data_IF_677271181479
#
_entry.id   IF_677271181479
#
_cell.length_a   1.000
_cell.length_b   1.000
_cell.length_c   1.000
_cell.angle_alpha   90.00
_cell.angle_beta   90.00
_cell.angle_gamma   90.00
#
_symmetry.space_group_name_H-M   'P 1'
#
loop_
_entity.id
_entity.type
_entity.pdbx_description
1 polymer ?
#
# COMPACT_ATOMS: atom_id res chain seq x y z
N UNK A 1 18.83 -17.82 34.45
CA UNK A 1 18.10 -16.12 34.03
C UNK A 1 18.75 -16.81 32.61
N UNK A 2 17.20 -15.96 31.80
CA UNK A 2 17.20 -16.42 30.31
C UNK A 2 17.81 -14.96 30.17
N UNK A 3 18.18 -14.97 29.01
CA UNK A 3 19.47 -13.79 28.31
C UNK A 3 17.89 -12.98 27.94
N UNK A 4 18.32 -11.49 27.79
CA UNK A 4 17.68 -10.58 26.81
C UNK A 4 17.33 -11.41 25.62
N UNK A 5 16.08 -11.49 24.83
CA UNK A 5 15.93 -11.54 23.91
C UNK A 5 16.61 -10.63 23.05
N UNK A 6 17.24 -10.67 21.92
CA UNK A 6 17.48 -9.71 20.56
C UNK A 6 16.31 -9.37 20.08
N UNK A 7 15.87 -8.21 20.63
CA UNK A 7 14.64 -7.28 19.96
C UNK A 7 15.27 -7.78 18.35
N UNK A 8 14.77 -8.75 17.62
CA UNK A 8 14.68 -8.82 15.99
C UNK A 8 14.51 -7.50 15.62
N UNK A 9 15.47 -6.89 14.74
CA UNK A 9 14.82 -5.81 14.49
C UNK A 9 14.22 -6.53 12.98
N UNK A 10 12.94 -6.34 12.77
CA UNK A 10 12.07 -6.84 11.57
C UNK A 10 12.04 -6.17 10.79
N UNK A 11 12.39 -6.68 9.81
CA UNK A 11 12.16 -6.09 8.47
C UNK A 11 11.49 -4.98 8.13
N UNK A 12 12.11 -3.98 7.61
CA UNK A 12 11.45 -2.45 7.23
C UNK A 12 11.60 -2.30 5.72
N UNK A 13 10.77 -2.16 4.99
CA UNK A 13 10.29 -1.11 3.84
C UNK A 13 9.67 -0.29 3.38
N UNK A 14 10.14 0.65 2.85
CA UNK A 14 9.19 1.82 2.42
C UNK A 14 9.61 2.39 1.08
N UNK A 15 8.59 2.74 0.20
CA UNK A 15 8.61 3.57 -0.83
C UNK A 15 7.76 4.36 -1.39
N UNK A 16 8.05 6.03 -1.56
CA UNK A 16 6.73 6.75 -2.20
C UNK A 16 7.04 6.56 -3.94
N UNK A 17 5.45 6.97 -4.90
CA UNK A 17 5.90 6.72 -5.82
C UNK A 17 4.28 7.64 -6.60
N UNK A 18 4.48 8.42 -7.50
CA UNK A 18 3.50 8.83 -8.14
C UNK A 18 2.77 8.03 -8.85
N UNK A 19 1.45 7.98 -8.68
CA UNK A 19 0.58 7.11 -9.32
C UNK A 19 -0.34 7.56 -10.09
N UNK A 20 -0.90 7.69 -11.46
CA UNK A 20 -1.88 8.74 -11.70
C UNK A 20 -3.16 7.50 -10.99
N UNK A 21 -4.19 8.53 -10.90
CA UNK A 21 -5.54 8.51 -9.98
C UNK A 21 -6.27 6.83 -11.26
N UNK A 22 -6.61 6.09 -11.13
CA UNK A 22 -7.06 4.60 -11.44
C UNK A 22 -6.05 4.25 -12.28
N UNK A 23 -4.53 4.39 -11.83
CA UNK A 23 -3.38 3.86 -12.64
C UNK A 23 -3.25 2.15 -11.62
N UNK A 24 -2.07 1.92 -12.25
CA UNK A 24 -2.06 0.37 -11.70
C UNK A 24 -0.93 0.41 -10.83
N UNK A 25 -0.74 0.15 -9.26
CA UNK A 25 0.48 -0.19 -8.83
C UNK A 25 0.72 -1.70 -9.12
N UNK A 26 2.06 -1.40 -9.13
CA UNK A 26 2.89 -3.10 -9.58
C UNK A 26 4.34 -2.19 -8.80
N UNK A 27 5.10 -2.91 -7.81
CA UNK A 27 5.65 -2.72 -6.62
C UNK A 27 6.66 -3.87 -6.38
N UNK A 28 7.85 -3.80 -6.70
CA UNK A 28 9.03 -5.09 -6.07
C UNK A 28 9.70 -4.66 -4.75
N UNK A 29 9.31 -5.32 -4.06
CA UNK A 29 10.06 -5.23 -2.54
C UNK A 29 11.34 -6.39 -3.33
N UNK A 30 12.82 -5.63 -2.93
CA UNK A 30 14.11 -6.70 -3.02
C UNK A 30 14.04 -7.53 -2.18
N UNK A 31 14.77 -9.24 -2.37
CA UNK A 31 14.78 -9.52 -1.92
C UNK A 31 15.49 -10.05 -0.42
N UNK A 32 15.87 -10.66 0.49
CA UNK A 32 16.65 -10.80 1.78
C UNK A 32 16.34 -9.53 2.62
N UNK A 33 14.91 -8.90 2.58
CA UNK A 33 14.62 -8.05 3.54
C UNK A 33 12.86 -8.60 4.43
N UNK A 34 12.58 -9.72 4.01
CA UNK A 34 11.56 -10.26 4.85
C UNK A 34 11.83 -12.00 4.21
N UNK A 35 11.48 -12.55 5.14
CA UNK A 35 11.36 -13.86 5.35
C UNK A 35 9.96 -14.94 5.00
N UNK A 36 9.35 -13.95 5.34
CA UNK A 36 7.77 -14.16 4.53
C UNK A 36 7.11 -12.78 4.06
N UNK A 37 5.91 -13.29 3.44
CA UNK A 37 4.84 -12.45 3.09
C UNK A 37 4.83 -10.74 4.33
N UNK A 38 5.29 -9.55 4.01
CA UNK A 38 5.12 -8.66 5.20
C UNK A 38 3.67 -8.08 5.52
N UNK A 39 3.54 -7.64 6.46
CA UNK A 39 2.31 -6.42 6.86
C UNK A 39 2.51 -5.26 5.58
N UNK A 40 1.69 -4.77 4.64
CA UNK A 40 1.91 -3.78 3.91
C UNK A 40 1.11 -2.66 4.63
N UNK A 41 1.33 -1.16 4.75
CA UNK A 41 1.05 -0.32 5.56
C UNK A 41 0.68 1.01 4.30
N UNK A 42 -0.41 1.61 3.76
CA UNK A 42 -0.13 2.79 3.26
C UNK A 42 -0.63 4.01 3.54
N UNK A 43 -0.34 5.11 3.13
CA UNK A 43 -0.96 6.64 3.08
C UNK A 43 -1.14 7.11 1.83
N UNK A 44 -1.99 7.88 1.10
CA UNK A 44 -1.98 8.62 -0.25
C UNK A 44 -2.03 9.72 0.23
N UNK A 45 -1.29 10.86 -0.32
CA UNK A 45 -0.94 11.56 -0.58
C UNK A 45 -1.53 12.66 -1.30
N UNK A 46 -3.24 13.20 -1.27
CA UNK A 46 -3.77 13.60 -2.18
C UNK A 46 -3.66 15.00 -2.56
N UNK A 47 -3.48 15.16 -4.08
CA UNK A 47 -3.41 16.21 -5.05
C UNK A 47 -4.21 17.03 -5.29
N UNK A 48 -5.84 17.23 -4.64
CA UNK A 48 -6.90 17.53 -4.76
C UNK A 48 -7.30 17.36 -3.36
N UNK A 49 -8.92 17.74 -3.55
CA UNK A 49 -10.25 18.05 -2.74
C UNK A 49 -10.97 16.61 -2.64
N UNK A 50 -10.17 15.34 -2.95
CA UNK A 50 -11.29 14.39 -3.07
C UNK A 50 -10.34 12.91 -1.76
N UNK A 51 -11.46 12.13 -1.40
CA UNK A 51 -10.35 10.85 -0.87
C UNK A 51 -10.19 9.76 -1.99
N UNK A 52 -8.93 9.22 -1.50
CA UNK A 52 -8.44 8.04 -2.56
C UNK A 52 -8.22 7.02 -1.25
N UNK A 53 -8.08 5.69 -2.42
CA UNK A 53 -7.85 4.91 -1.78
C UNK A 53 -7.21 3.75 -2.52
N UNK A 54 -6.29 3.05 -1.83
CA UNK A 54 -5.65 1.72 -2.97
C UNK A 54 -6.12 0.45 -2.39
N UNK A 55 -7.05 -0.04 -3.42
CA UNK A 55 -6.99 -1.26 -3.35
C UNK A 55 -5.75 -2.22 -3.94
N UNK A 56 -5.37 -3.05 -3.08
CA UNK A 56 -4.27 -3.86 -3.23
C UNK A 56 -5.35 -5.42 -3.90
N UNK A 57 -4.71 -5.82 -5.03
CA UNK A 57 -5.52 -6.74 -5.23
C UNK A 57 -4.36 -8.08 -5.28
N UNK A 58 -3.18 -8.07 -4.87
CA UNK A 58 -2.12 -9.61 -5.08
C UNK A 58 -0.97 -8.67 -4.34
N UNK A 59 -0.48 -9.88 -3.06
CA UNK A 59 0.82 -9.89 -2.65
C UNK A 59 1.67 -10.77 -2.46
N UNK A 60 2.33 -11.17 -3.29
CA UNK A 60 3.24 -12.55 -3.98
C UNK A 60 4.48 -12.44 -3.31
N UNK A 61 5.00 -13.46 -2.90
CA UNK A 61 6.32 -13.64 -2.92
C UNK A 61 7.12 -14.96 -3.75
N UNK A 62 7.87 -14.17 -4.71
CA UNK A 62 8.63 -14.87 -5.43
C UNK A 62 9.13 -15.91 -5.11
N UNK A 63 9.78 -16.63 -6.82
CA UNK A 63 10.91 -18.20 -6.06
C UNK A 63 12.10 -17.48 -5.82
N UNK A 64 12.14 -16.04 -6.65
CA UNK A 64 13.84 -15.39 -6.14
C UNK A 64 13.61 -14.52 -4.75
N UNK A 65 12.79 -14.64 -4.22
CA UNK A 65 12.18 -14.26 -3.25
C UNK A 65 11.98 -13.03 -2.95
N UNK A 66 11.75 -12.34 -4.45
CA UNK A 66 10.98 -10.58 -4.15
C UNK A 66 10.02 -10.91 -3.63
N UNK A 67 9.10 -10.02 -3.43
CA UNK A 67 7.60 -9.41 -3.17
C UNK A 67 6.90 -8.42 -4.09
N UNK A 68 6.33 -9.21 -4.78
CA UNK A 68 5.55 -8.31 -5.72
C UNK A 68 4.11 -7.74 -4.99
N UNK A 69 3.66 -6.31 -4.76
CA UNK A 69 2.52 -5.97 -4.66
C UNK A 69 1.90 -5.26 -6.01
N UNK A 70 0.80 -5.76 -6.22
CA UNK A 70 -0.03 -4.81 -7.06
C UNK A 70 -1.20 -4.56 -6.62
N UNK A 71 -2.22 -3.26 -7.12
CA UNK A 71 -3.30 -3.24 -6.69
C UNK A 71 -3.31 -1.76 -7.76
N UNK A 72 -4.76 -0.53 -7.46
CA UNK A 72 -5.09 -0.02 -8.39
C UNK A 72 -5.52 1.43 -7.05
N UNK A 73 -5.09 2.76 -6.91
CA UNK A 73 -5.57 3.84 -6.84
C UNK A 73 -6.76 4.52 -7.54
N UNK A 74 -7.76 4.70 -6.56
CA UNK A 74 -8.76 4.82 -6.86
C UNK A 74 -9.88 5.79 -6.14
N UNK A 75 -10.26 7.06 -6.93
CA UNK A 75 -10.68 8.65 -6.23
C UNK A 75 -11.79 8.20 -5.99
N UNK A 76 -12.28 8.64 -4.85
CA UNK A 76 -13.67 8.51 -4.37
C UNK A 76 -14.53 9.50 -5.00
N UNK A 77 -15.74 9.42 -5.88
CA UNK A 77 -17.00 10.27 -6.42
C UNK A 77 -17.43 11.06 -5.34
N UNK A 78 -17.36 10.96 -4.52
CA UNK A 78 -17.73 11.90 -3.00
C UNK A 78 -16.84 12.89 -2.24
N UNK A 79 -17.66 13.37 -1.71
CA UNK A 79 -16.71 14.61 -0.59
C UNK A 79 -15.97 14.02 0.20
N UNK A 80 -14.59 14.51 0.51
CA UNK A 80 -14.29 14.51 1.81
C UNK A 80 -14.49 13.95 2.82
N UNK A 81 -14.43 12.67 3.17
CA UNK A 81 -15.32 11.95 4.82
C UNK A 81 -16.48 11.26 4.61
N UNK A 82 -16.72 11.25 3.08
CA UNK A 82 -18.08 10.41 3.07
C UNK A 82 -17.88 9.00 2.61
N UNK A 83 -16.26 8.39 2.19
CA UNK A 83 -15.90 7.22 2.44
C UNK A 83 -16.86 6.07 3.12
N UNK A 84 -17.10 6.88 4.72
CA UNK A 84 -16.97 5.84 5.72
C UNK A 84 -18.46 5.76 6.32
N UNK A 85 -19.12 6.76 5.26
CA UNK A 85 -20.95 7.03 5.29
C UNK A 85 -21.22 6.10 4.49
N UNK A 86 -20.61 5.62 3.49
CA UNK A 86 -21.07 4.77 1.98
C UNK A 86 -21.29 3.84 2.46
N UNK A 87 -21.30 2.78 3.11
CA UNK A 87 -21.51 1.09 3.82
C UNK A 87 -20.92 0.30 2.34
N UNK A 88 -19.85 1.11 1.56
CA UNK A 88 -19.71 0.12 0.63
C UNK A 88 -20.17 0.07 -1.28
N UNK A 89 -21.21 1.31 -0.77
CA UNK A 89 -21.64 1.71 -1.93
C UNK A 89 -21.12 2.94 -2.55
N UNK A 90 -19.64 3.43 -2.67
CA UNK A 90 -18.86 4.02 -3.37
C UNK A 90 -19.06 3.93 -4.84
N UNK A 91 -18.51 4.86 -5.50
CA UNK A 91 -19.01 4.93 -7.10
C UNK A 91 -17.16 5.60 -7.26
N UNK A 92 -15.85 4.95 -8.09
CA UNK A 92 -14.83 5.56 -8.08
C UNK A 92 -15.11 5.90 -9.45
N UNK A 93 -13.78 6.96 -9.67
CA UNK A 93 -13.50 8.02 -10.91
C UNK A 93 -11.72 7.59 -11.35
N UNK A 94 -11.91 7.91 -12.69
CA UNK A 94 -10.74 8.16 -13.39
C UNK A 94 -10.25 9.61 -13.91
N UNK A 95 -9.95 10.01 -12.61
CA UNK A 95 -9.00 10.98 -13.54
C UNK A 95 -7.53 11.36 -13.76
N UNK A 96 -7.38 12.22 -14.37
CA UNK A 96 -6.06 12.56 -14.96
C UNK A 96 -4.92 13.00 -14.14
N UNK A 97 -5.57 12.85 -12.45
CA UNK A 97 -4.23 13.89 -11.80
C UNK A 97 -3.56 12.44 -11.00
N UNK A 98 -2.03 12.82 -10.96
CA UNK A 98 -1.00 11.79 -10.39
C UNK A 98 -1.34 11.99 -8.32
N UNK A 99 -1.35 11.20 -7.80
CA UNK A 99 -1.50 11.25 -6.51
C UNK A 99 0.33 10.69 -6.05
N UNK A 100 0.57 11.24 -4.47
CA UNK A 100 1.82 10.36 -4.06
C UNK A 100 1.55 9.14 -3.31
N UNK A 101 1.63 8.00 -3.67
CA UNK A 101 1.44 6.77 -2.81
C UNK A 101 2.63 6.53 -2.06
N UNK A 102 2.76 6.38 -0.39
CA UNK A 102 3.64 6.00 0.09
C UNK A 102 3.12 4.09 0.83
N UNK A 103 4.29 3.66 0.71
CA UNK A 103 3.94 2.31 1.19
C UNK A 103 4.70 2.34 1.92
N UNK A 104 5.22 1.04 2.93
CA UNK A 104 5.64 0.34 4.46
C UNK A 104 5.25 -0.66 4.55
N UNK A 105 6.09 -1.61 4.48
CA UNK A 105 6.43 -3.22 4.56
C UNK A 105 6.93 -3.19 6.01
N UNK A 106 6.28 -4.48 6.56
CA UNK A 106 6.81 -4.64 8.29
C UNK A 106 6.81 -6.34 8.10
N UNK A 107 7.56 -6.60 9.06
CA UNK A 107 7.58 -8.12 9.33
C UNK A 107 6.12 -7.99 9.98
N UNK A 108 5.56 -9.60 10.32
CA UNK A 108 4.69 -9.83 10.61
C UNK A 108 5.01 -10.70 12.25
N UNK A 109 4.51 -10.42 13.13
CA UNK A 109 4.94 -11.21 14.33
C UNK A 109 4.61 -12.61 14.74
#
# INVERSE_FOLDING_TARGET
MPKPQKKQLGGLWAKAAAIPTGGTVSVTIPAGIFAALPVIAHSIQSAGTRDYVLRISGLTLNADKTITLTGVVRQSRMLPGTLLVSGGNETFETLASAVTLHLVAMESD
#
